data_IF_229031269959
#
_entry.id   IF_229031269959
#
_cell.length_a   1.000
_cell.length_b   1.000
_cell.length_c   1.000
_cell.angle_alpha   90.00
_cell.angle_beta   90.00
_cell.angle_gamma   90.00
#
_symmetry.space_group_name_H-M   'P 1'
#
loop_
_entity.id
_entity.type
_entity.pdbx_description
1 polymer ?
#
# COMPACT_ATOMS: atom_id res chain seq x y z
N UNK A 1 3.76 -5.58 -20.52
CA UNK A 1 5.04 -5.85 -21.50
C UNK A 1 4.92 -4.38 -22.57
N UNK A 2 6.21 -4.47 -23.11
CA UNK A 2 5.78 -2.92 -24.07
C UNK A 2 5.17 -3.26 -25.75
N UNK A 3 4.56 -2.05 -26.18
CA UNK A 3 3.78 -2.32 -27.01
C UNK A 3 4.35 -3.26 -28.75
N UNK A 4 6.08 -2.79 -28.30
CA UNK A 4 6.49 -3.47 -29.59
C UNK A 4 6.77 -4.99 -29.34
N UNK A 5 6.25 -5.82 -28.90
CA UNK A 5 6.65 -7.09 -28.87
C UNK A 5 5.60 -7.61 -29.58
N UNK A 6 5.68 -8.79 -30.36
CA UNK A 6 4.98 -9.61 -30.88
C UNK A 6 3.98 -10.48 -30.49
N UNK A 7 3.50 -10.90 -30.39
CA UNK A 7 2.38 -12.49 -30.05
C UNK A 7 3.02 -13.33 -29.28
N UNK A 8 3.34 -14.22 -30.70
CA UNK A 8 4.55 -15.18 -30.34
C UNK A 8 5.75 -14.73 -29.33
N UNK A 9 6.28 -13.80 -29.18
CA UNK A 9 7.02 -13.60 -28.24
C UNK A 9 6.18 -13.36 -26.76
N UNK A 10 5.01 -12.38 -26.43
CA UNK A 10 4.21 -12.35 -25.26
C UNK A 10 3.70 -13.23 -24.64
N UNK A 11 3.27 -14.63 -25.66
CA UNK A 11 2.92 -16.27 -25.54
C UNK A 11 3.86 -16.91 -24.76
N UNK A 12 5.27 -16.80 -25.27
CA UNK A 12 6.56 -17.42 -25.03
C UNK A 12 6.99 -17.06 -23.82
N UNK A 13 7.16 -15.97 -23.55
CA UNK A 13 7.29 -15.22 -22.05
C UNK A 13 6.15 -15.94 -21.09
N UNK A 14 4.78 -15.30 -21.68
CA UNK A 14 4.15 -16.24 -20.23
C UNK A 14 4.15 -17.47 -19.95
N UNK A 15 4.28 -18.33 -20.98
CA UNK A 15 4.48 -19.56 -20.60
C UNK A 15 5.69 -20.32 -19.99
N UNK A 16 7.09 -19.27 -20.13
CA UNK A 16 8.10 -19.50 -19.80
C UNK A 16 8.37 -20.45 -19.02
N UNK A 17 8.08 -19.76 -17.27
CA UNK A 17 7.88 -21.36 -15.95
C UNK A 17 6.56 -21.06 -15.84
N UNK A 18 5.38 -21.60 -16.94
CA UNK A 18 3.84 -22.14 -16.52
C UNK A 18 4.23 -23.61 -16.23
N UNK A 19 3.42 -23.36 -15.17
CA UNK A 19 3.47 -25.35 -14.60
C UNK A 19 4.79 -25.89 -13.99
N UNK A 20 5.55 -24.93 -13.84
CA UNK A 20 7.09 -25.55 -13.95
C UNK A 20 7.32 -25.06 -11.72
N UNK A 21 7.32 -26.49 -11.23
CA UNK A 21 7.53 -26.26 -9.70
C UNK A 21 9.21 -26.66 -9.75
N UNK A 22 9.57 -25.70 -8.78
CA UNK A 22 11.10 -26.27 -8.04
C UNK A 22 10.85 -27.34 -7.00
N UNK A 23 12.59 -28.16 -7.15
CA UNK A 23 12.77 -29.44 -6.87
C UNK A 23 12.63 -29.04 -5.03
N UNK A 24 12.44 -29.78 -4.33
CA UNK A 24 12.40 -29.89 -2.57
C UNK A 24 14.07 -29.07 -2.28
N UNK A 25 15.21 -29.44 -3.16
CA UNK A 25 15.93 -28.94 -2.36
C UNK A 25 16.76 -27.51 -2.84
N UNK A 26 15.97 -27.16 -3.96
CA UNK A 26 15.71 -25.38 -4.81
C UNK A 26 15.35 -24.61 -3.61
N UNK A 27 13.64 -25.39 -3.51
CA UNK A 27 12.89 -24.85 -1.96
C UNK A 27 13.79 -24.51 -0.97
N UNK A 28 14.41 -25.42 -0.32
CA UNK A 28 15.09 -25.92 1.34
C UNK A 28 16.55 -24.64 0.93
N UNK A 29 17.01 -24.30 -0.29
CA UNK A 29 18.17 -23.05 -0.30
C UNK A 29 17.50 -22.19 -0.66
N UNK A 30 15.99 -21.71 -0.55
CA UNK A 30 15.64 -20.35 -1.12
C UNK A 30 15.29 -20.16 0.49
N UNK A 31 14.63 -20.81 1.11
CA UNK A 31 14.26 -20.76 2.33
C UNK A 31 16.06 -20.20 3.18
N UNK A 32 16.52 -20.95 3.61
CA UNK A 32 17.33 -20.66 4.26
C UNK A 32 18.71 -19.83 3.59
N UNK A 33 18.59 -19.13 2.42
CA UNK A 33 19.43 -17.90 1.92
C UNK A 33 18.04 -16.43 2.24
N UNK A 34 16.74 -16.55 2.14
CA UNK A 34 15.71 -15.73 2.89
C UNK A 34 16.21 -15.73 4.43
N UNK A 35 16.39 -16.74 5.16
CA UNK A 35 16.46 -16.53 6.54
C UNK A 35 17.87 -16.20 6.61
N UNK A 36 18.44 -16.21 6.15
CA UNK A 36 19.86 -15.89 6.14
C UNK A 36 20.28 -14.35 6.01
N UNK A 37 19.24 -13.63 5.51
CA UNK A 37 19.38 -12.30 4.89
C UNK A 37 19.84 -11.66 5.76
N UNK A 38 20.75 -10.81 5.70
CA UNK A 38 20.77 -9.54 6.84
C UNK A 38 19.65 -8.28 6.25
N UNK A 39 19.48 -8.16 7.06
CA UNK A 39 18.65 -6.73 7.78
C UNK A 39 18.99 -5.70 6.85
N UNK A 40 18.35 -4.93 5.97
CA UNK A 40 18.94 -3.74 5.45
C UNK A 40 18.91 -2.72 6.40
N UNK A 41 19.76 -2.22 6.83
CA UNK A 41 20.40 -0.82 7.89
C UNK A 41 19.76 0.22 7.02
N UNK A 42 19.02 1.20 7.37
CA UNK A 42 18.61 2.73 6.81
C UNK A 42 18.91 3.78 7.19
N UNK A 43 19.91 4.05 7.11
CA UNK A 43 20.09 5.68 7.30
C UNK A 43 18.84 6.37 7.65
N UNK A 44 19.25 7.68 8.31
CA UNK A 44 18.28 8.28 9.48
C UNK A 44 17.29 9.14 8.19
N UNK A 45 18.15 9.42 6.92
CA UNK A 45 17.82 10.21 5.94
C UNK A 45 16.42 8.83 5.35
N UNK A 46 16.66 7.89 4.89
CA UNK A 46 15.65 6.89 4.14
C UNK A 46 14.32 6.80 5.43
N UNK A 47 14.80 6.88 6.76
CA UNK A 47 13.98 6.71 7.61
C UNK A 47 13.05 7.71 7.79
N UNK A 48 13.54 9.07 7.15
CA UNK A 48 12.61 9.97 7.56
C UNK A 48 11.77 9.93 6.13
N UNK A 49 12.46 9.69 5.10
CA UNK A 49 11.90 10.22 3.82
C UNK A 49 10.82 8.81 3.50
N UNK A 50 10.85 7.13 4.19
CA UNK A 50 9.64 6.45 4.71
C UNK A 50 8.52 6.98 5.40
N UNK A 51 9.13 7.96 6.32
CA UNK A 51 7.94 8.47 7.20
C UNK A 51 7.41 9.55 6.37
N UNK A 52 7.34 10.27 5.78
CA UNK A 52 6.85 11.04 4.99
C UNK A 52 5.97 10.69 4.04
N UNK A 53 6.89 9.58 2.67
CA UNK A 53 6.32 8.65 2.11
C UNK A 53 4.72 8.01 2.53
N UNK A 54 4.95 7.16 3.69
CA UNK A 54 4.42 6.41 4.22
C UNK A 54 2.90 7.00 4.98
N UNK A 55 1.94 6.91 5.15
CA UNK A 55 0.76 7.37 5.73
C UNK A 55 0.45 8.26 7.07
N UNK A 56 2.00 7.42 7.64
CA UNK A 56 2.00 7.54 8.87
C UNK A 56 2.30 9.02 9.58
N UNK A 57 2.80 9.79 8.84
CA UNK A 57 3.16 11.43 9.06
C UNK A 57 1.96 12.31 8.12
N UNK A 58 0.85 11.69 7.50
CA UNK A 58 0.14 12.76 7.01
C UNK A 58 -1.47 12.77 7.61
N UNK A 59 -1.64 14.05 8.39
CA UNK A 59 -2.33 14.67 9.26
C UNK A 59 -4.15 13.99 8.00
N UNK A 60 -5.01 13.95 8.72
CA UNK A 60 -6.46 14.24 7.80
C UNK A 60 -7.14 14.61 9.16
N UNK A 61 -8.11 15.14 8.39
CA UNK A 61 -9.26 15.85 8.74
C UNK A 61 -10.68 15.23 8.37
N UNK A 62 -11.78 14.53 8.99
CA UNK A 62 -13.53 13.88 8.74
C UNK A 62 -13.87 15.32 9.16
N UNK A 63 -14.95 15.23 8.05
CA UNK A 63 -16.04 15.89 7.81
C UNK A 63 -16.91 14.91 8.48
N UNK A 64 -18.70 15.75 8.64
CA UNK A 64 -19.40 14.84 8.46
C UNK A 64 -20.32 15.11 7.24
N UNK A 65 -20.58 14.35 6.42
CA UNK A 65 -21.09 14.59 5.11
C UNK A 65 -22.60 15.76 5.45
N UNK A 66 -23.60 15.32 6.30
CA UNK A 66 -24.72 16.14 6.26
C UNK A 66 -24.19 17.37 6.42
N UNK A 67 -23.54 17.97 7.99
CA UNK A 67 -23.33 19.42 8.18
C UNK A 67 -21.94 19.84 7.53
N UNK A 68 -21.06 19.51 7.12
CA UNK A 68 -19.85 19.42 6.95
C UNK A 68 -19.10 20.35 8.13
N UNK A 69 -19.73 19.74 9.10
CA UNK A 69 -18.80 20.02 10.65
C UNK A 69 -17.41 18.66 10.65
N UNK A 70 -16.79 19.59 10.94
CA UNK A 70 -15.27 18.83 11.54
C UNK A 70 -15.81 17.22 12.71
N UNK A 71 -15.63 16.15 12.44
CA UNK A 71 -15.94 15.14 13.12
C UNK A 71 -14.65 14.82 13.87
N UNK A 72 -13.59 14.52 13.08
CA UNK A 72 -11.98 14.60 13.88
C UNK A 72 -11.04 14.57 13.39
N UNK A 73 -10.14 14.99 13.81
CA UNK A 73 -8.56 15.56 13.35
C UNK A 73 -7.41 14.39 13.70
N UNK A 74 -6.75 13.75 12.77
CA UNK A 74 -6.14 12.75 13.17
C UNK A 74 -4.50 13.13 12.81
N UNK A 75 -3.56 12.75 13.23
CA UNK A 75 -2.13 13.20 13.17
C UNK A 75 -1.45 12.10 11.87
N UNK A 76 -2.17 10.28 11.78
CA UNK A 76 -2.35 10.10 10.84
C UNK A 76 -3.22 9.77 10.08
N UNK A 77 -3.02 8.82 8.94
CA UNK A 77 -4.18 7.64 8.60
C UNK A 77 -4.39 6.71 9.40
N UNK A 78 -3.68 6.03 9.88
CA UNK A 78 -3.31 4.86 10.65
C UNK A 78 -4.01 5.16 11.64
N UNK A 79 -4.04 6.08 12.39
CA UNK A 79 -4.56 6.62 13.67
C UNK A 79 -6.31 6.49 13.24
N UNK A 80 -6.58 7.21 12.34
CA UNK A 80 -7.94 7.53 11.85
C UNK A 80 -8.12 6.53 11.98
N UNK A 81 -7.70 5.16 11.36
CA UNK A 81 -8.09 3.86 10.51
C UNK A 81 -8.31 2.83 12.02
N UNK A 82 -7.68 3.15 12.74
CA UNK A 82 -7.96 2.32 14.24
C UNK A 82 -9.02 3.23 14.56
N UNK A 83 -9.48 4.52 14.85
CA UNK A 83 -9.95 5.40 15.29
C UNK A 83 -11.76 4.76 14.98
N UNK A 84 -11.43 4.29 13.67
CA UNK A 84 -12.85 4.20 12.40
C UNK A 84 -13.27 2.80 12.84
N UNK A 85 -12.65 2.29 13.48
CA UNK A 85 -12.32 0.49 13.11
C UNK A 85 -12.38 0.43 11.71
N UNK A 86 -11.42 0.39 10.71
CA UNK A 86 -11.48 0.36 9.04
C UNK A 86 -10.39 -0.01 8.46
N UNK A 87 -10.25 -0.75 7.60
CA UNK A 87 -8.79 -0.62 7.06
C UNK A 87 -8.21 0.83 6.23
N UNK A 88 -7.01 0.68 6.84
CA UNK A 88 -6.18 2.02 6.09
C UNK A 88 -6.37 2.23 4.72
N UNK A 89 -6.26 1.31 3.98
CA UNK A 89 -7.41 0.77 2.43
C UNK A 89 -8.23 1.45 1.99
N UNK A 90 -8.67 2.09 3.14
CA UNK A 90 -10.03 2.51 2.90
C UNK A 90 -10.31 4.09 2.74
N UNK A 91 -9.22 4.46 3.13
CA UNK A 91 -8.91 6.18 3.90
C UNK A 91 -8.42 6.02 2.28
N UNK A 92 -7.20 5.60 1.79
CA UNK A 92 -6.71 6.01 1.15
C UNK A 92 -7.47 5.67 -0.28
N UNK A 93 -8.40 4.73 -0.08
CA UNK A 93 -9.08 4.51 -1.94
C UNK A 93 -9.96 5.97 -1.75
N UNK A 94 -10.53 6.27 -0.32
CA UNK A 94 -11.42 7.56 -0.31
C UNK A 94 -11.03 8.81 -0.85
N UNK A 95 -9.61 8.98 -0.51
CA UNK A 95 -8.38 9.84 -0.82
C UNK A 95 -8.19 10.60 -2.37
N UNK A 96 -8.18 9.06 -3.00
CA UNK A 96 -7.67 9.23 -4.36
C UNK A 96 -9.15 9.65 -5.48
N UNK A 97 -10.84 9.54 -4.70
CA UNK A 97 -11.67 9.75 -5.28
C UNK A 97 -12.35 11.40 -5.06
N UNK A 98 -12.69 11.93 -6.37
CA UNK A 98 -12.85 13.16 -6.02
C UNK A 98 -14.18 13.90 -4.70
N UNK A 99 -14.59 12.87 -4.67
CA UNK A 99 -16.16 13.15 -3.91
C UNK A 99 -15.33 12.87 -2.33
N UNK A 100 -14.04 12.24 -2.28
CA UNK A 100 -13.59 11.93 -1.30
C UNK A 100 -14.35 11.42 0.37
N UNK A 101 -15.66 10.13 0.14
CA UNK A 101 -16.53 9.77 0.90
C UNK A 101 -15.57 8.51 1.54
N UNK A 102 -15.61 8.81 2.96
CA UNK A 102 -15.35 7.51 3.36
C UNK A 102 -16.74 7.20 4.18
N UNK A 103 -16.65 5.90 3.75
CA UNK A 103 -17.88 4.74 5.40
C UNK A 103 -19.48 5.70 4.32
N UNK A 104 -19.62 5.87 3.46
CA UNK A 104 -20.61 6.55 3.01
C UNK A 104 -20.78 8.02 4.51
N UNK A 105 -20.45 7.63 5.01
CA UNK A 105 -20.30 8.96 6.50
C UNK A 105 -19.56 10.27 6.64
N UNK A 106 -18.45 10.27 6.30
CA UNK A 106 -17.63 11.09 5.89
C UNK A 106 -16.85 11.26 5.38
N UNK A 107 -16.75 12.79 4.87
CA UNK A 107 -15.39 13.19 3.96
C UNK A 107 -14.11 13.19 4.65
N UNK A 108 -12.81 12.66 3.81
CA UNK A 108 -11.81 12.42 4.16
C UNK A 108 -10.83 13.62 3.57
N UNK A 109 -10.32 14.31 4.20
CA UNK A 109 -9.25 15.41 3.24
C UNK A 109 -7.83 15.67 4.34
N UNK A 110 -6.86 16.19 3.48
CA UNK A 110 -5.83 15.58 4.47
C UNK A 110 -5.42 17.24 4.84
N UNK A 111 -5.21 17.54 5.88
CA UNK A 111 -4.98 18.72 6.87
C UNK A 111 -3.92 19.57 6.46
#
# INVERSE_FOLDING_TARGET
MKANYSEERRMLIGNLNKNKQFSSTTIERMIQSALNRNKVEFNKEALDNMRKASGAERPIILYNIENNTVFGEYSSITDAALSLNCNQKTIYRALKTEKKVLLKRWIVNYK
#
